data_IF_360186751363
#
_entry.id   IF_360186751363
#
_cell.length_a   1.000
_cell.length_b   1.000
_cell.length_c   1.000
_cell.angle_alpha   90.00
_cell.angle_beta   90.00
_cell.angle_gamma   90.00
#
_symmetry.space_group_name_H-M   'P 1'
#
loop_
_entity.id
_entity.type
_entity.pdbx_description
1 polymer ?
#
# COMPACT_ATOMS: atom_id res chain seq x y z
N UNK A 1 8.24 -20.11 1.27
CA UNK A 1 6.78 -19.35 0.87
C UNK A 1 6.41 -18.99 -0.56
N UNK A 2 5.89 -19.75 -1.47
CA UNK A 2 5.57 -19.46 -2.40
C UNK A 2 4.79 -18.61 -2.76
N UNK A 3 4.60 -17.70 -3.20
CA UNK A 3 3.82 -16.81 -3.34
C UNK A 3 3.42 -17.18 -4.91
N UNK A 4 2.44 -18.08 -5.23
CA UNK A 4 1.64 -18.20 -6.07
C UNK A 4 1.05 -17.21 -7.20
N UNK A 5 2.09 -17.17 -7.77
CA UNK A 5 1.64 -16.00 -9.30
C UNK A 5 0.68 -16.63 -10.25
N UNK A 6 -0.38 -15.75 -9.43
CA UNK A 6 -1.71 -15.56 -9.70
C UNK A 6 -2.46 -15.03 -11.09
N UNK A 7 -2.46 -15.13 -12.20
CA UNK A 7 -2.49 -14.49 -13.28
C UNK A 7 -4.00 -14.42 -13.20
N UNK A 8 -4.39 -13.74 -12.64
CA UNK A 8 -6.18 -13.09 -13.26
C UNK A 8 -6.38 -12.05 -14.01
N UNK A 9 -6.18 -12.40 -15.25
CA UNK A 9 -6.86 -11.15 -16.06
C UNK A 9 -6.55 -9.54 -15.51
N UNK A 10 -5.35 -9.35 -15.94
CA UNK A 10 -4.49 -8.07 -16.06
C UNK A 10 -4.70 -6.77 -15.05
N UNK A 11 -5.61 -7.85 -14.27
CA UNK A 11 -5.77 -6.49 -12.26
C UNK A 11 -4.91 -6.55 -11.71
N UNK A 12 -4.06 -5.72 -11.68
CA UNK A 12 -2.35 -5.35 -10.94
C UNK A 12 -3.36 -5.52 -8.78
N UNK A 13 -2.95 -6.82 -8.86
CA UNK A 13 -3.46 -7.00 -7.59
C UNK A 13 -2.04 -5.94 -6.13
N UNK A 14 -2.58 -5.30 -5.50
CA UNK A 14 -1.65 -4.83 -4.23
C UNK A 14 -1.44 -5.56 -3.34
N UNK A 15 0.21 -5.21 -2.63
CA UNK A 15 0.07 -5.49 -1.70
C UNK A 15 0.02 -4.40 -0.49
N UNK A 16 -0.74 -5.10 0.93
CA UNK A 16 -1.17 -3.89 2.20
C UNK A 16 0.68 -3.70 2.15
N UNK A 17 1.06 -2.52 2.83
CA UNK A 17 2.37 -2.28 3.33
C UNK A 17 2.51 -2.49 4.44
N UNK A 18 1.56 -3.09 5.51
CA UNK A 18 1.42 -3.75 6.93
C UNK A 18 1.34 -4.99 6.93
N UNK A 19 0.55 -6.25 6.51
CA UNK A 19 0.39 -7.14 6.51
C UNK A 19 0.29 -7.62 5.45
N UNK A 20 1.07 -7.60 4.33
CA UNK A 20 1.80 -7.84 3.10
C UNK A 20 0.25 -8.44 2.54
N UNK A 21 -0.92 -8.22 2.60
CA UNK A 21 -2.15 -9.62 2.05
C UNK A 21 -2.25 -8.55 0.74
N UNK A 22 -2.45 -9.34 -0.24
CA UNK A 22 -2.69 -8.71 -1.70
C UNK A 22 -3.91 -9.10 -1.88
N UNK A 23 -4.56 -7.97 -2.60
CA UNK A 23 -5.68 -7.72 -2.70
C UNK A 23 -6.10 -6.01 -4.02
N UNK A 24 -7.06 -6.40 -4.57
CA UNK A 24 -7.74 -5.75 -5.84
C UNK A 24 -8.04 -4.29 -5.07
N UNK A 25 -8.56 -4.57 -3.75
CA UNK A 25 -9.57 -3.14 -3.31
C UNK A 25 -8.41 -2.54 -2.01
N UNK A 26 -7.48 -2.04 -1.95
CA UNK A 26 -6.22 -1.60 -1.04
C UNK A 26 -6.60 0.13 -1.14
N UNK A 27 -6.79 0.65 -0.11
CA UNK A 27 -7.09 2.13 0.33
C UNK A 27 -5.45 2.83 0.23
N UNK A 28 -5.58 3.91 -0.23
CA UNK A 28 -4.21 4.65 -0.01
C UNK A 28 -3.97 5.27 0.64
N UNK A 29 -2.77 5.45 1.37
CA UNK A 29 -2.55 7.14 2.21
C UNK A 29 -3.14 7.94 2.12
N UNK A 30 -4.04 8.85 2.62
CA UNK A 30 -4.42 10.08 2.31
C UNK A 30 -3.58 11.24 2.07
N UNK A 31 -2.45 10.68 2.55
CA UNK A 31 -1.39 11.58 2.55
C UNK A 31 -0.41 11.90 1.33
N UNK A 32 0.27 10.69 1.11
CA UNK A 32 1.18 10.47 0.25
C UNK A 32 0.84 9.66 -1.02
N UNK A 33 -0.50 9.13 -1.07
CA UNK A 33 -0.62 8.51 -2.29
C UNK A 33 0.51 6.92 -2.11
N UNK A 34 1.21 6.88 -1.97
CA UNK A 34 2.09 6.06 -2.27
C UNK A 34 1.79 4.17 -1.60
N UNK A 35 1.95 4.40 -0.19
CA UNK A 35 1.31 3.57 0.44
C UNK A 35 0.06 3.03 0.55
N UNK A 36 -0.17 1.86 0.62
CA UNK A 36 -1.68 1.19 0.39
C UNK A 36 -1.65 0.22 1.61
N UNK A 37 -3.25 0.01 2.16
CA UNK A 37 -3.63 -0.74 3.14
C UNK A 37 -4.69 -1.29 3.37
N UNK A 38 -4.89 -2.70 3.75
CA UNK A 38 -6.48 -3.11 4.18
C UNK A 38 -7.49 -2.19 4.82
N UNK A 39 -6.86 -1.34 5.29
CA UNK A 39 -8.19 -0.63 6.25
C UNK A 39 -6.86 0.48 7.35
N UNK A 40 -8.00 1.23 8.07
CA UNK A 40 -7.44 2.29 9.06
C UNK A 40 -6.09 1.52 10.39
N UNK A 41 -6.47 0.22 10.33
CA UNK A 41 -5.94 -0.37 11.27
C UNK A 41 -4.26 -1.09 10.87
N UNK A 42 -4.63 -1.28 9.65
CA UNK A 42 -3.10 -1.30 8.86
C UNK A 42 -2.85 -0.32 8.97
N UNK A 43 -2.54 0.89 8.36
CA UNK A 43 -2.24 1.84 8.46
C UNK A 43 -1.77 2.62 9.69
N UNK A 44 -2.55 2.47 10.82
CA UNK A 44 -2.48 2.77 12.23
C UNK A 44 -0.83 1.84 12.57
N UNK A 45 -0.84 0.34 12.63
CA UNK A 45 0.03 -0.42 12.97
C UNK A 45 1.42 0.01 12.19
N UNK A 46 1.71 0.14 10.98
CA UNK A 46 2.70 0.52 9.79
C UNK A 46 3.10 2.00 9.89
N UNK A 47 1.94 2.84 10.88
CA UNK A 47 2.45 4.59 11.15
C UNK A 47 3.79 4.85 11.44
N UNK A 48 4.58 3.73 12.55
CA UNK A 48 5.16 4.29 13.58
C UNK A 48 6.91 3.78 12.26
N UNK A 49 6.49 3.35 11.57
CA UNK A 49 7.58 3.59 10.42
C UNK A 49 7.25 4.19 8.93
N UNK A 50 6.07 4.26 8.52
CA UNK A 50 5.42 5.05 7.29
C UNK A 50 5.55 6.08 7.53
N UNK A 51 5.77 6.67 8.68
CA UNK A 51 5.50 8.51 9.10
C UNK A 51 6.68 9.18 8.79
N UNK A 52 7.62 8.46 8.63
CA UNK A 52 9.08 8.77 8.25
C UNK A 52 9.42 8.80 6.57
N UNK A 53 8.70 8.71 5.88
CA UNK A 53 8.62 8.25 4.55
C UNK A 53 6.87 9.13 4.16
N UNK A 54 6.35 9.50 4.91
CA UNK A 54 4.70 9.37 4.27
C UNK A 54 4.87 11.10 4.03
N UNK A 55 6.14 11.76 3.67
CA UNK A 55 5.91 13.21 3.08
C UNK A 55 6.75 13.52 2.19
N UNK A 56 7.51 12.37 1.90
CA UNK A 56 8.87 12.23 1.00
C UNK A 56 8.47 12.34 -0.60
N UNK A 57 7.10 12.84 -0.99
CA UNK A 57 6.68 12.87 -1.98
C UNK A 57 5.65 14.40 -2.30
N UNK A 58 6.68 15.60 -2.64
CA UNK A 58 5.89 16.33 -3.43
C UNK A 58 6.42 16.77 -4.80
N UNK A 59 7.09 15.47 -5.43
CA UNK A 59 7.23 15.29 -7.04
C UNK A 59 5.37 15.35 -7.63
N UNK A 60 4.91 16.49 -7.52
CA UNK A 60 4.04 17.05 -8.56
C UNK A 60 4.77 17.80 -9.60
N UNK A 61 5.09 17.02 -10.99
CA UNK A 61 5.62 17.50 -11.84
C UNK A 61 4.42 18.02 -12.26
N UNK A 62 4.68 19.23 -12.71
CA UNK A 62 3.28 19.90 -13.43
C UNK A 62 3.19 19.36 -14.97
#
# INVERSE_FOLDING_TARGET
MTHSSLHFNNVPLYQCSWCESTSAVLRKCSRCEKARYCDAACQKNHWTVHRQTCFADTSVKP
#
